data_IF_315850390065
#
_entry.id   IF_315850390065
#
_cell.length_a   1.000
_cell.length_b   1.000
_cell.length_c   1.000
_cell.angle_alpha   90.00
_cell.angle_beta   90.00
_cell.angle_gamma   90.00
#
_symmetry.space_group_name_H-M   'P 1'
#
loop_
_entity.id
_entity.type
_entity.pdbx_description
1 polymer ?
#
# COMPACT_ATOMS: atom_id res chain seq x y z
N UNK A 1 32.47 22.24 -36.13
CA UNK A 1 32.58 21.75 -37.38
C UNK A 1 31.19 21.75 -38.64
N UNK A 2 30.46 22.89 -39.27
CA UNK A 2 29.48 22.57 -39.93
C UNK A 2 29.43 21.64 -41.55
N UNK A 3 28.70 21.19 -41.48
CA UNK A 3 28.41 20.11 -43.17
C UNK A 3 28.68 21.14 -44.24
N UNK A 4 29.59 21.39 -44.98
CA UNK A 4 29.61 22.11 -46.22
C UNK A 4 28.27 21.80 -47.75
N UNK A 5 27.83 23.18 -48.22
CA UNK A 5 26.89 22.89 -48.99
C UNK A 5 26.62 21.91 -49.98
N UNK A 6 28.21 21.50 -50.71
CA UNK A 6 27.81 20.20 -51.38
C UNK A 6 28.56 18.66 -51.03
N UNK A 7 28.82 18.72 -49.56
CA UNK A 7 29.33 17.49 -48.96
C UNK A 7 28.46 16.40 -48.82
N UNK A 8 28.75 15.51 -48.99
CA UNK A 8 28.03 14.45 -48.26
C UNK A 8 28.08 14.01 -47.25
N UNK A 9 26.85 13.50 -46.65
CA UNK A 9 26.61 13.20 -45.20
C UNK A 9 27.83 12.01 -44.91
N UNK A 10 28.27 11.24 -45.56
CA UNK A 10 29.36 10.39 -45.14
C UNK A 10 30.96 11.27 -45.37
N UNK A 11 30.95 11.82 -46.36
CA UNK A 11 32.75 12.86 -46.36
C UNK A 11 32.32 13.91 -44.95
N UNK A 12 31.17 14.52 -44.64
CA UNK A 12 31.20 15.00 -43.58
C UNK A 12 31.77 14.39 -42.43
N UNK A 13 30.99 12.74 -42.07
CA UNK A 13 30.97 12.07 -40.53
C UNK A 13 33.07 11.62 -40.61
N UNK A 14 33.13 11.56 -42.13
CA UNK A 14 34.45 10.92 -42.24
C UNK A 14 35.87 12.47 -42.05
N UNK A 15 35.56 13.72 -42.12
CA UNK A 15 36.15 14.97 -42.07
C UNK A 15 35.83 14.88 -40.16
N UNK A 16 34.96 14.94 -40.09
CA UNK A 16 34.94 15.18 -38.40
C UNK A 16 35.74 14.03 -37.52
N UNK A 17 35.64 13.04 -37.84
CA UNK A 17 35.83 11.94 -37.41
C UNK A 17 37.37 11.95 -37.44
N UNK A 18 38.00 12.19 -38.97
CA UNK A 18 39.50 12.48 -39.30
C UNK A 18 40.20 13.67 -38.24
N UNK A 19 39.10 14.34 -37.75
CA UNK A 19 39.64 15.80 -36.77
C UNK A 19 39.40 15.39 -35.42
N UNK A 20 38.74 14.66 -35.26
CA UNK A 20 39.08 14.24 -33.97
C UNK A 20 40.71 12.80 -33.68
N UNK A 21 40.24 11.93 -34.81
CA UNK A 21 41.99 11.33 -34.54
C UNK A 21 42.83 11.92 -34.51
N UNK A 22 42.82 13.56 -35.26
CA UNK A 22 44.14 14.16 -35.44
C UNK A 22 44.11 14.95 -34.46
N UNK A 23 43.63 15.01 -33.01
CA UNK A 23 43.46 15.65 -31.77
C UNK A 23 43.11 17.41 -32.05
N UNK A 24 42.57 17.16 -32.97
CA UNK A 24 41.72 18.78 -33.36
C UNK A 24 40.80 19.13 -32.70
N UNK A 25 39.74 17.93 -32.25
CA UNK A 25 38.45 18.29 -32.01
C UNK A 25 38.62 17.18 -30.39
N UNK A 26 38.16 17.61 -29.62
CA UNK A 26 37.69 16.03 -28.45
C UNK A 26 36.34 15.18 -28.60
N UNK A 27 36.61 14.27 -28.09
CA UNK A 27 35.50 13.14 -28.18
C UNK A 27 34.09 13.85 -27.60
N UNK A 28 34.02 14.84 -27.01
CA UNK A 28 33.04 15.25 -26.52
C UNK A 28 32.46 16.39 -27.98
N UNK A 29 33.08 17.00 -28.71
CA UNK A 29 33.36 17.86 -29.36
C UNK A 29 32.84 17.03 -30.83
N UNK A 30 33.18 15.74 -31.03
CA UNK A 30 33.23 15.03 -32.05
C UNK A 30 31.57 14.29 -31.88
N UNK A 31 31.13 13.72 -30.84
CA UNK A 31 29.52 13.81 -29.72
C UNK A 31 28.75 14.64 -30.39
N UNK A 32 28.97 15.77 -30.44
CA UNK A 32 28.30 17.18 -30.68
C UNK A 32 27.71 17.29 -31.83
N UNK A 33 29.18 17.36 -33.19
CA UNK A 33 28.69 17.14 -34.86
C UNK A 33 28.42 15.91 -34.86
N UNK A 34 28.12 14.55 -34.38
CA UNK A 34 28.03 13.80 -35.42
C UNK A 34 26.38 13.20 -34.66
N UNK A 35 26.42 13.08 -33.41
CA UNK A 35 24.80 12.71 -32.63
C UNK A 35 24.06 13.73 -31.96
N UNK A 36 24.71 15.30 -32.20
CA UNK A 36 23.79 16.23 -32.10
C UNK A 36 24.22 17.25 -30.62
N UNK A 37 23.90 18.57 -30.32
CA UNK A 37 24.09 19.27 -28.88
C UNK A 37 23.42 18.56 -27.81
N UNK A 38 22.30 17.97 -28.21
CA UNK A 38 21.58 17.13 -27.24
C UNK A 38 21.72 16.07 -26.24
N UNK A 39 22.93 15.40 -26.84
CA UNK A 39 23.80 14.02 -26.12
C UNK A 39 24.26 14.82 -24.59
N UNK A 40 23.71 13.68 -23.95
CA UNK A 40 23.82 13.51 -22.57
C UNK A 40 25.26 12.35 -22.39
N UNK A 41 25.70 11.91 -23.34
CA UNK A 41 26.78 10.80 -23.34
C UNK A 41 28.50 11.20 -22.18
N UNK A 42 28.71 9.88 -21.67
CA UNK A 42 29.61 10.45 -21.07
C UNK A 42 31.13 10.47 -21.54
N UNK A 43 32.15 10.31 -21.76
CA UNK A 43 33.12 10.92 -22.67
C UNK A 43 34.06 9.27 -22.67
N UNK A 44 33.52 8.54 -21.83
CA UNK A 44 33.90 6.92 -21.90
C UNK A 44 33.20 6.36 -23.53
N UNK A 45 31.67 6.34 -23.34
CA UNK A 45 30.84 6.04 -24.25
C UNK A 45 31.30 6.83 -25.50
N UNK A 46 31.85 8.07 -25.73
CA UNK A 46 31.79 8.77 -26.92
C UNK A 46 33.07 8.38 -27.52
N UNK A 47 33.96 8.03 -26.67
CA UNK A 47 35.53 7.30 -26.91
C UNK A 47 34.94 6.21 -27.46
N UNK A 48 33.99 5.65 -27.31
CA UNK A 48 33.86 4.16 -27.39
C UNK A 48 33.13 3.95 -29.15
N UNK A 49 32.41 5.06 -28.73
CA UNK A 49 31.17 5.51 -30.45
C UNK A 49 32.33 5.51 -31.47
N UNK A 50 33.04 6.89 -30.84
CA UNK A 50 34.31 7.21 -32.16
C UNK A 50 34.79 5.98 -32.87
N UNK A 51 35.89 5.17 -31.93
CA UNK A 51 36.11 3.74 -32.52
C UNK A 51 35.76 3.19 -33.32
N UNK A 52 34.31 2.97 -32.82
CA UNK A 52 33.71 2.07 -34.23
C UNK A 52 33.20 2.85 -35.42
N UNK A 53 33.16 4.34 -35.26
CA UNK A 53 32.86 4.86 -36.83
C UNK A 53 34.31 4.89 -37.31
N UNK A 54 35.57 5.32 -36.59
CA UNK A 54 36.61 5.40 -37.36
C UNK A 54 37.24 3.92 -37.71
N UNK A 55 36.69 2.83 -37.52
CA UNK A 55 37.12 1.46 -37.91
C UNK A 55 36.35 1.17 -39.19
N UNK A 56 34.82 1.53 -38.92
CA UNK A 56 34.24 1.76 -40.07
C UNK A 56 34.35 2.48 -41.23
N UNK A 57 34.81 3.68 -41.28
CA UNK A 57 35.35 4.04 -41.84
C UNK A 57 36.42 3.58 -43.02
N UNK A 58 37.19 3.40 -41.91
CA UNK A 58 38.37 2.69 -42.67
C UNK A 58 38.03 1.06 -43.34
N UNK A 59 37.45 0.49 -43.39
CA UNK A 59 36.31 -0.18 -43.91
C UNK A 59 36.11 0.03 -45.53
N UNK A 60 35.31 1.42 -45.02
CA UNK A 60 34.63 1.71 -46.01
C UNK A 60 35.76 2.18 -47.65
N UNK A 61 37.02 2.94 -46.95
CA UNK A 61 37.91 2.97 -47.90
C UNK A 61 38.75 1.73 -48.58
N UNK A 62 38.62 0.51 -47.74
CA UNK A 62 39.56 -0.66 -48.72
C UNK A 62 38.43 -1.15 -48.70
N UNK A 63 37.39 -1.37 -49.26
CA UNK A 63 36.31 -2.34 -49.88
C UNK A 63 35.52 -1.62 -51.02
N UNK A 64 35.45 -0.18 -51.07
CA UNK A 64 34.50 0.26 -52.15
C UNK A 64 33.23 0.17 -52.20
N UNK A 65 32.84 -0.28 -51.13
CA UNK A 65 31.38 -0.84 -51.03
C UNK A 65 30.63 0.55 -49.93
N UNK A 66 30.17 1.43 -50.35
CA UNK A 66 29.07 2.39 -49.76
C UNK A 66 27.65 1.70 -49.32
N UNK A 67 27.39 1.44 -49.76
CA UNK A 67 25.79 0.07 -49.18
C UNK A 67 25.64 -0.21 -47.94
N UNK A 68 26.25 -1.19 -48.08
CA UNK A 68 26.97 -2.18 -46.87
C UNK A 68 27.27 -1.24 -45.92
N UNK A 69 28.29 -0.14 -46.29
CA UNK A 69 28.44 0.39 -44.49
C UNK A 69 27.71 1.23 -44.35
N UNK A 70 26.41 1.86 -45.23
CA UNK A 70 25.19 2.47 -44.93
C UNK A 70 24.37 1.79 -43.69
N UNK A 71 24.21 0.82 -44.36
CA UNK A 71 23.23 -0.53 -43.33
C UNK A 71 23.79 -0.48 -41.70
N UNK A 72 25.20 -1.06 -42.09
CA UNK A 72 26.05 -1.15 -40.84
C UNK A 72 25.73 -0.10 -39.80
N UNK A 73 26.14 1.35 -40.47
CA UNK A 73 25.69 2.50 -39.38
C UNK A 73 24.90 2.62 -38.96
N UNK A 74 23.35 2.09 -39.95
CA UNK A 74 21.57 2.21 -39.46
C UNK A 74 21.83 1.13 -38.56
N UNK A 75 22.08 0.42 -38.55
CA UNK A 75 22.63 -0.88 -37.50
C UNK A 75 22.74 -0.90 -36.58
N UNK A 76 23.94 -0.35 -36.13
CA UNK A 76 24.40 0.53 -34.63
C UNK A 76 24.47 1.02 -34.69
N UNK A 77 23.38 2.45 -35.07
CA UNK A 77 22.52 3.51 -34.58
C UNK A 77 21.56 3.06 -33.58
N UNK A 78 20.82 2.14 -34.28
CA UNK A 78 19.54 1.35 -33.49
C UNK A 78 19.87 0.50 -31.97
N UNK A 79 21.17 -0.26 -32.32
CA UNK A 79 21.66 -0.77 -31.65
C UNK A 79 21.71 0.08 -29.81
N UNK A 80 22.85 1.45 -30.27
CA UNK A 80 22.71 2.56 -29.61
C UNK A 80 21.12 2.91 -29.07
N UNK A 81 20.66 3.09 -29.35
CA UNK A 81 19.19 3.27 -29.33
C UNK A 81 18.86 2.69 -28.17
N UNK A 82 18.70 0.85 -28.84
CA UNK A 82 18.21 -0.08 -27.79
C UNK A 82 18.90 0.47 -26.40
N UNK A 83 20.38 0.16 -25.83
CA UNK A 83 21.33 0.00 -24.91
C UNK A 83 20.72 1.23 -24.19
N UNK A 84 20.60 2.35 -24.69
CA UNK A 84 20.16 3.69 -24.04
C UNK A 84 18.34 3.47 -23.22
N UNK A 85 17.54 3.13 -24.20
CA UNK A 85 16.71 2.70 -23.46
C UNK A 85 16.64 1.65 -22.34
N UNK A 86 17.49 0.69 -22.28
CA UNK A 86 17.67 -0.16 -21.50
C UNK A 86 18.41 0.66 -20.27
N UNK A 87 19.59 1.73 -20.25
CA UNK A 87 20.15 2.07 -19.35
C UNK A 87 18.83 3.31 -18.77
N UNK A 88 18.13 3.72 -19.25
CA UNK A 88 16.86 4.28 -18.85
C UNK A 88 16.12 3.60 -17.96
N UNK A 89 15.76 2.76 -18.32
CA UNK A 89 14.73 1.52 -18.02
C UNK A 89 15.43 1.34 -16.43
N UNK A 90 16.85 0.70 -16.55
CA UNK A 90 17.61 0.18 -15.27
C UNK A 90 17.54 1.35 -14.41
N UNK A 91 17.64 2.78 -14.89
CA UNK A 91 18.08 3.97 -13.96
C UNK A 91 16.59 4.58 -13.03
N UNK A 92 15.12 4.02 -13.82
CA UNK A 92 14.29 4.37 -13.16
C UNK A 92 14.11 3.60 -12.47
N UNK A 93 14.03 1.94 -12.39
CA UNK A 93 13.82 1.15 -11.19
C UNK A 93 15.27 1.66 -10.04
N UNK A 94 15.83 2.00 -10.23
CA UNK A 94 17.24 1.99 -9.26
C UNK A 94 17.10 3.60 -8.46
N UNK A 95 15.80 3.91 -9.46
CA UNK A 95 15.68 5.52 -8.45
C UNK A 95 14.55 5.36 -7.97
N UNK A 96 13.43 4.57 -8.26
CA UNK A 96 12.23 3.87 -7.33
C UNK A 96 12.47 3.15 -6.17
N UNK A 97 13.66 1.85 -6.67
CA UNK A 97 14.16 1.63 -5.26
C UNK A 97 14.74 2.43 -4.38
N UNK A 98 16.18 3.21 -4.44
CA UNK A 98 16.39 4.14 -3.70
C UNK A 98 15.34 4.98 -3.20
N UNK A 99 14.21 5.14 -3.56
CA UNK A 99 13.41 6.13 -2.98
C UNK A 99 12.60 5.22 -1.88
N UNK A 100 12.17 4.11 -2.11
CA UNK A 100 11.56 2.99 -1.35
C UNK A 100 12.49 3.02 -0.33
N UNK A 101 13.47 2.69 -0.69
CA UNK A 101 14.35 2.24 0.68
C UNK A 101 14.62 3.60 1.37
N UNK A 102 14.65 4.92 1.32
CA UNK A 102 15.24 6.12 1.84
C UNK A 102 13.52 6.18 2.52
N UNK A 103 12.49 5.70 1.92
CA UNK A 103 11.29 6.28 2.73
C UNK A 103 10.96 5.29 3.98
N UNK A 104 11.71 3.88 3.83
CA UNK A 104 11.71 3.19 4.77
C UNK A 104 12.20 3.49 6.08
N UNK A 105 13.55 3.70 5.37
CA UNK A 105 14.45 4.03 6.56
C UNK A 105 14.08 5.73 7.10
N UNK A 106 13.31 6.30 6.46
CA UNK A 106 12.40 7.87 7.73
C UNK A 106 11.38 7.13 7.98
N UNK A 107 10.55 5.82 7.79
CA UNK A 107 9.39 5.77 8.42
C UNK A 107 10.46 4.97 9.53
N UNK A 108 11.09 4.43 9.66
CA UNK A 108 11.88 3.55 10.78
C UNK A 108 12.46 4.55 12.04
N UNK A 109 13.27 5.56 11.59
CA UNK A 109 13.57 6.80 12.42
C UNK A 109 11.98 7.11 13.34
N UNK A 110 11.21 7.27 12.39
CA UNK A 110 9.49 8.18 12.79
C UNK A 110 9.41 6.87 13.96
N UNK A 111 9.36 5.97 13.56
CA UNK A 111 8.35 4.88 14.77
C UNK A 111 9.50 5.35 15.53
N UNK A 112 11.06 5.00 15.80
CA UNK A 112 11.91 4.99 17.33
C UNK A 112 11.49 5.97 17.79
N UNK A 113 11.44 7.34 17.23
CA UNK A 113 11.15 8.77 18.04
C UNK A 113 9.87 8.75 18.72
N UNK A 114 8.65 7.98 18.29
CA UNK A 114 7.21 8.08 18.98
C UNK A 114 7.08 6.80 19.72
N UNK A 115 7.72 5.70 20.14
CA UNK A 115 7.48 4.81 20.47
C UNK A 115 7.87 5.48 21.92
N UNK A 116 8.47 6.36 22.62
CA UNK A 116 8.57 6.43 24.09
C UNK A 116 7.77 7.65 24.24
N UNK A 117 6.72 8.14 24.05
CA UNK A 117 5.62 9.28 24.75
C UNK A 117 3.81 8.65 24.06
N UNK A 118 3.68 7.95 24.98
CA UNK A 118 2.15 7.89 25.48
C UNK A 118 1.54 8.63 26.72
N UNK A 119 0.54 9.23 26.46
CA UNK A 119 -0.11 9.72 27.92
C UNK A 119 -0.89 8.50 28.05
N UNK A 120 -0.82 8.25 29.63
CA UNK A 120 -1.82 7.43 30.25
C UNK A 120 -3.33 7.95 30.18
N UNK A 121 -4.21 7.67 29.81
CA UNK A 121 -5.58 8.03 30.05
C UNK A 121 -6.56 6.59 31.04
N UNK A 122 -6.39 7.17 32.10
CA UNK A 122 -7.07 6.98 33.36
C UNK A 122 -8.60 7.29 33.22
N UNK A 123 -9.35 6.52 33.02
CA UNK A 123 -10.66 6.23 33.17
C UNK A 123 -11.35 6.39 34.32
N UNK A 124 -12.04 7.37 34.88
CA UNK A 124 -12.08 7.51 36.60
C UNK A 124 -13.99 6.97 36.06
N UNK A 125 -14.37 5.93 37.58
CA UNK A 125 -15.55 5.78 37.76
C UNK A 125 -16.06 4.26 36.87
N UNK A 126 -14.94 3.60 36.91
CA UNK A 126 -15.68 2.19 36.15
C UNK A 126 -15.73 0.86 37.39
N UNK A 127 -16.74 0.16 37.09
CA UNK A 127 -16.79 -1.52 37.73
C UNK A 127 -16.22 -2.00 36.64
N UNK A 128 -15.13 -3.18 37.25
CA UNK A 128 -14.88 -4.00 36.52
C UNK A 128 -15.85 -5.15 36.63
N UNK A 129 -16.43 -5.69 35.16
CA UNK A 129 -16.98 -7.06 35.00
C UNK A 129 -16.69 -8.03 36.10
N UNK A 130 -17.72 -8.62 36.66
CA UNK A 130 -17.51 -9.70 37.85
C UNK A 130 -16.48 -10.77 37.07
N UNK A 131 -15.03 -11.33 37.37
CA UNK A 131 -14.30 -12.43 36.69
C UNK A 131 -14.90 -14.22 37.22
N UNK A 132 -16.26 -14.02 37.87
CA UNK A 132 -16.57 -15.16 38.06
C UNK A 132 -18.04 -15.37 37.13
N UNK A 133 -18.23 -14.55 36.03
CA UNK A 133 -19.37 -14.83 35.38
C UNK A 133 -19.03 -15.74 34.12
N UNK A 134 -19.43 -16.77 33.22
CA UNK A 134 -19.57 -17.65 32.34
C UNK A 134 -19.16 -16.72 31.14
N UNK A 135 -18.30 -16.79 30.53
CA UNK A 135 -17.78 -16.16 29.55
C UNK A 135 -18.55 -15.67 28.02
N UNK A 136 -18.72 -14.91 27.65
CA UNK A 136 -19.43 -14.15 26.78
C UNK A 136 -18.34 -13.43 26.15
N UNK A 137 -18.55 -13.64 24.53
CA UNK A 137 -17.50 -13.11 23.68
C UNK A 137 -18.55 -11.92 22.71
N UNK A 138 -17.53 -11.21 22.61
CA UNK A 138 -17.76 -10.39 21.22
C UNK A 138 -16.46 -9.86 19.99
N UNK A 139 -16.78 -9.79 19.03
CA UNK A 139 -15.87 -9.30 18.05
C UNK A 139 -16.40 -7.56 17.62
N UNK A 140 -15.54 -7.01 17.47
CA UNK A 140 -15.57 -5.91 17.44
C UNK A 140 -14.66 -5.53 15.92
N UNK A 141 -15.43 -5.76 14.40
CA UNK A 141 -14.50 -5.30 13.32
C UNK A 141 -14.52 -3.98 13.15
N UNK A 142 -13.28 -3.86 13.01
CA UNK A 142 -12.75 -2.28 12.40
C UNK A 142 -11.98 -1.70 11.42
N UNK A 143 -12.24 -1.24 9.88
CA UNK A 143 -11.73 -1.70 8.75
C UNK A 143 -12.38 -0.40 8.08
N UNK A 144 -11.41 -0.07 7.08
CA UNK A 144 -11.52 0.59 5.75
C UNK A 144 -11.82 2.06 6.66
N UNK A 145 -11.01 2.48 7.05
CA UNK A 145 -10.85 3.96 8.06
C UNK A 145 -10.30 5.03 7.34
N UNK A 146 -9.23 4.31 6.37
CA UNK A 146 -8.30 5.41 5.44
C UNK A 146 -8.08 6.65 6.13
N UNK A 147 -7.12 6.63 7.31
CA UNK A 147 -6.69 8.01 7.92
C UNK A 147 -5.56 8.70 7.03
N UNK A 148 -5.64 10.04 7.10
CA UNK A 148 -5.69 11.24 6.43
C UNK A 148 -6.30 11.29 5.17
N UNK A 149 -7.45 10.74 4.70
CA UNK A 149 -8.29 10.98 3.66
C UNK A 149 -9.04 12.32 4.17
N UNK A 150 -9.02 13.51 3.01
CA UNK A 150 -9.66 14.40 2.53
C UNK A 150 -10.89 14.10 2.09
N UNK A 151 -12.22 13.83 2.20
CA UNK A 151 -13.35 14.06 1.59
C UNK A 151 -13.98 15.46 1.91
N UNK A 152 -14.52 16.00 0.90
CA UNK A 152 -15.49 17.09 1.18
C UNK A 152 -16.43 17.24 0.03
N UNK A 153 -17.98 16.23 -0.07
CA UNK A 153 -18.59 16.13 -1.21
C UNK A 153 -20.20 16.38 -0.78
N UNK A 154 -21.17 16.42 -1.23
CA UNK A 154 -22.46 16.53 -0.55
C UNK A 154 -23.27 15.55 0.42
N UNK A 155 -22.11 14.11 -0.22
CA UNK A 155 -22.49 12.76 1.31
C UNK A 155 -21.94 12.63 1.84
N UNK A 156 -20.85 13.25 2.60
CA UNK A 156 -19.73 12.87 3.32
C UNK A 156 -18.61 13.72 3.78
N UNK A 157 -18.26 14.36 4.82
CA UNK A 157 -17.10 15.08 5.42
C UNK A 157 -16.52 14.09 5.91
N UNK A 158 -14.91 13.98 5.90
CA UNK A 158 -14.04 13.23 6.13
C UNK A 158 -13.00 14.28 6.11
N UNK A 159 -12.26 13.63 7.42
CA UNK A 159 -10.46 13.87 7.28
C UNK A 159 -10.33 13.19 9.18
N UNK A 160 -9.03 13.75 9.49
CA UNK A 160 -8.75 12.77 10.95
C UNK A 160 -9.18 13.27 11.71
N UNK A 161 -9.71 14.53 11.94
CA UNK A 161 -10.41 14.99 13.24
C UNK A 161 -12.04 13.88 13.25
N UNK A 162 -12.90 14.17 11.95
CA UNK A 162 -13.68 13.26 11.76
C UNK A 162 -13.75 11.83 11.86
N UNK A 163 -12.54 11.28 11.70
CA UNK A 163 -12.11 10.00 12.01
C UNK A 163 -12.09 9.17 13.17
N UNK A 164 -11.52 10.22 13.95
CA UNK A 164 -11.47 10.28 15.57
C UNK A 164 -12.58 10.34 16.22
N UNK A 165 -13.45 11.24 15.85
CA UNK A 165 -14.89 11.55 16.37
C UNK A 165 -16.07 9.95 16.24
N UNK A 166 -15.73 9.79 14.80
CA UNK A 166 -16.29 7.86 14.27
C UNK A 166 -15.84 7.20 15.34
N UNK A 167 -14.47 6.58 15.13
CA UNK A 167 -14.19 5.89 15.93
C UNK A 167 -14.34 5.66 17.80
N UNK A 168 -14.50 7.05 17.92
CA UNK A 168 -14.88 7.43 19.36
C UNK A 168 -16.72 7.14 19.47
N UNK A 169 -17.42 7.35 18.88
CA UNK A 169 -18.64 7.17 18.43
C UNK A 169 -19.21 5.27 18.68
N UNK A 170 -18.21 4.77 17.83
CA UNK A 170 -17.94 3.66 17.14
C UNK A 170 -17.54 2.74 18.72
N UNK A 171 -16.85 3.09 19.46
CA UNK A 171 -15.92 2.65 20.66
C UNK A 171 -17.27 2.61 21.89
N UNK A 172 -18.12 3.89 21.67
CA UNK A 172 -19.31 3.88 22.55
C UNK A 172 -20.50 3.22 22.79
N UNK A 173 -20.78 3.06 21.43
CA UNK A 173 -21.75 2.13 21.45
C UNK A 173 -21.52 0.88 21.63
N UNK A 174 -20.19 0.54 21.07
CA UNK A 174 -19.68 -0.88 21.35
C UNK A 174 -19.73 -1.22 22.29
N UNK A 175 -19.24 -0.44 23.35
CA UNK A 175 -18.93 -0.67 25.22
C UNK A 175 -20.60 -0.37 25.30
N UNK A 176 -21.58 -0.22 25.09
CA UNK A 176 -23.24 0.04 25.60
C UNK A 176 -24.05 -1.32 25.70
N UNK A 177 -23.37 -1.78 23.77
CA UNK A 177 -24.38 -2.98 23.52
C UNK A 177 -23.68 -4.21 24.10
N UNK A 178 -22.20 -4.26 24.18
CA UNK A 178 -21.38 -5.49 25.20
C UNK A 178 -21.78 -5.16 26.52
N UNK A 179 -21.96 -4.34 27.07
CA UNK A 179 -22.84 -3.84 29.02
C UNK A 179 -24.12 -4.57 28.54
N UNK A 180 -25.27 -4.49 27.36
CA UNK A 180 -26.23 -4.95 27.32
C UNK A 180 -26.42 -6.39 27.61
N UNK A 181 -25.28 -6.99 27.25
CA UNK A 181 -25.41 -8.48 26.37
C UNK A 181 -24.06 -9.07 27.63
N UNK A 182 -23.57 -8.84 28.62
CA UNK A 182 -22.80 -8.57 29.39
C UNK A 182 -21.46 -9.60 29.07
N UNK A 183 -20.86 -9.08 28.03
CA UNK A 183 -20.18 -9.18 27.52
C UNK A 183 -18.28 -9.43 28.03
N UNK A 184 -17.44 -10.41 28.13
CA UNK A 184 -17.00 -10.49 28.94
C UNK A 184 -15.34 -10.24 28.42
N UNK A 185 -15.38 -10.58 27.47
CA UNK A 185 -14.12 -10.85 26.35
C UNK A 185 -14.20 -10.47 24.77
N UNK A 186 -12.91 -9.75 24.52
CA UNK A 186 -13.32 -8.76 23.53
C UNK A 186 -12.73 -9.20 22.31
N UNK A 187 -12.95 -9.94 21.23
CA UNK A 187 -11.72 -9.30 20.22
C UNK A 187 -11.71 -8.27 19.41
N UNK A 188 -10.97 -7.61 18.80
CA UNK A 188 -11.10 -6.25 18.18
C UNK A 188 -10.18 -6.78 16.96
N UNK A 189 -11.03 -6.82 15.64
CA UNK A 189 -10.38 -7.48 14.25
C UNK A 189 -10.24 -5.93 13.58
N UNK A 190 -8.56 -5.84 13.24
CA UNK A 190 -7.97 -4.63 12.38
C UNK A 190 -8.20 -5.24 10.90
N UNK A 191 -9.35 -4.85 9.76
CA UNK A 191 -9.53 -5.98 8.74
C UNK A 191 -8.98 -4.93 7.68
N UNK A 192 -7.87 -4.04 7.94
CA UNK A 192 -6.90 -3.88 6.59
C UNK A 192 -7.60 -1.96 6.32
N UNK A 193 -7.48 -1.54 5.86
CA UNK A 193 -7.11 -0.26 4.64
C UNK A 193 -7.50 0.75 5.76
N UNK A 194 -6.23 0.44 7.00
CA UNK A 194 -6.58 1.55 8.05
C UNK A 194 -6.02 2.93 7.86
N UNK A 195 -5.13 2.99 6.50
CA UNK A 195 -4.55 4.03 5.65
C UNK A 195 -4.98 4.14 4.60
N UNK A 196 -5.24 5.70 4.12
CA UNK A 196 -5.79 6.17 2.72
C UNK A 196 -4.34 5.85 1.82
N UNK A 197 -3.43 5.29 2.05
CA UNK A 197 -2.10 5.32 1.63
C UNK A 197 -1.30 6.25 0.46
N UNK A 198 -0.91 5.55 -0.67
CA UNK A 198 -0.30 6.49 -1.60
C UNK A 198 -0.38 5.32 -2.96
N UNK A 199 -1.63 4.53 -3.12
CA UNK A 199 -1.21 3.76 -4.50
C UNK A 199 -1.85 4.36 -5.75
N UNK A 200 -3.03 5.37 -5.18
CA UNK A 200 -3.46 6.16 -6.16
C UNK A 200 -3.44 7.75 -6.16
N UNK A 201 -2.95 8.21 -6.90
CA UNK A 201 -2.84 9.78 -7.12
C UNK A 201 -3.99 10.48 -6.94
N UNK A 202 -5.02 10.52 -6.56
CA UNK A 202 -6.29 11.13 -5.61
C UNK A 202 -6.00 11.27 -4.50
N UNK A 203 -5.35 9.42 -3.70
CA UNK A 203 -5.50 9.52 -2.41
C UNK A 203 -3.92 10.35 -1.81
N UNK A 204 -2.80 10.32 -3.16
CA UNK A 204 -2.18 11.05 -2.73
C UNK A 204 -2.00 12.76 -2.67
N UNK A 205 -2.86 13.21 -3.16
CA UNK A 205 -3.51 14.76 -3.30
C UNK A 205 -4.43 14.97 -2.48
N UNK A 206 -5.45 14.08 -2.46
CA UNK A 206 -6.43 14.26 -1.32
C UNK A 206 -6.09 13.77 0.03
N UNK A 207 -4.96 14.29 0.51
CA UNK A 207 -4.74 13.26 1.48
C UNK A 207 -4.06 14.32 2.67
N UNK A 208 -4.78 14.61 3.91
CA UNK A 208 -4.13 15.71 4.95
C UNK A 208 -2.79 15.51 5.48
N UNK A 209 -2.33 14.23 5.31
CA UNK A 209 -1.09 13.76 6.00
C UNK A 209 -0.53 12.38 5.03
N UNK A 210 1.01 12.56 5.06
CA UNK A 210 1.55 11.54 4.09
C UNK A 210 1.17 9.99 5.18
N UNK A 211 1.53 8.98 4.11
CA UNK A 211 1.43 7.89 4.48
C UNK A 211 2.05 7.74 5.79
N UNK A 212 3.60 7.72 6.22
CA UNK A 212 4.07 7.06 7.64
C UNK A 212 3.30 8.05 8.49
N UNK A 213 2.66 9.55 7.88
CA UNK A 213 2.08 10.25 9.55
C UNK A 213 0.86 9.09 9.69
N UNK A 214 -0.25 8.87 9.06
CA UNK A 214 -1.32 8.27 9.04
C UNK A 214 -0.84 6.93 9.35
N UNK A 215 -0.04 6.10 9.53
CA UNK A 215 -0.03 5.12 10.10
C UNK A 215 0.17 5.31 11.56
N UNK A 216 0.88 6.61 11.92
CA UNK A 216 1.32 6.85 13.50
C UNK A 216 0.11 7.28 13.79
N UNK A 217 -0.80 8.21 13.21
CA UNK A 217 -1.67 8.54 13.86
C UNK A 217 -2.93 7.27 13.68
N UNK A 218 -3.16 6.45 12.98
CA UNK A 218 -4.01 5.56 13.11
C UNK A 218 -3.99 4.70 14.05
N UNK A 219 -2.39 4.65 14.35
CA UNK A 219 -2.22 3.40 15.32
C UNK A 219 -2.34 4.36 16.91
N UNK A 220 -1.97 5.36 16.95
CA UNK A 220 -2.38 6.18 18.12
C UNK A 220 -3.87 6.05 18.60
N UNK A 221 -4.64 6.28 17.66
CA UNK A 221 -5.76 6.33 17.70
C UNK A 221 -6.51 5.35 18.28
N UNK A 222 -6.08 3.98 17.68
CA UNK A 222 -6.70 2.37 17.83
C UNK A 222 -5.83 2.25 18.83
N UNK A 223 -4.69 2.26 19.73
CA UNK A 223 -4.04 2.62 20.98
C UNK A 223 -4.66 3.10 22.17
N UNK A 224 -5.31 4.58 21.67
CA UNK A 224 -5.95 4.83 22.72
C UNK A 224 -7.36 4.15 22.50
N UNK A 225 -8.06 4.40 21.94
CA UNK A 225 -9.44 3.23 21.96
C UNK A 225 -9.00 2.07 22.45
N UNK A 226 -8.28 1.10 22.39
CA UNK A 226 -8.27 -0.42 22.70
C UNK A 226 -8.08 -0.17 24.43
N UNK A 227 -7.02 1.57 24.57
CA UNK A 227 -6.49 1.15 26.19
C UNK A 227 -7.64 1.92 26.96
N UNK A 228 -9.11 2.41 26.29
CA UNK A 228 -10.49 3.16 27.10
C UNK A 228 -10.82 1.77 27.05
N UNK A 229 -10.97 0.69 26.32
CA UNK A 229 -12.01 0.03 26.24
C UNK A 229 -11.61 -1.30 27.42
N UNK A 230 -10.10 -1.47 27.73
CA UNK A 230 -9.64 -2.73 28.36
C UNK A 230 -10.19 -2.69 30.24
N UNK A 231 -10.52 -1.81 31.00
CA UNK A 231 -11.08 -1.90 31.93
C UNK A 231 -12.74 -2.59 32.03
N UNK A 232 -13.56 -2.63 31.10
CA UNK A 232 -14.48 -3.30 30.79
C UNK A 232 -14.90 -5.12 30.28
N UNK A 233 -13.66 -5.27 29.94
CA UNK A 233 -13.72 -6.36 29.49
C UNK A 233 -12.16 -7.50 30.33
N UNK A 234 -12.48 -9.14 30.54
CA UNK A 234 -11.71 -9.58 31.36
C UNK A 234 -10.62 -10.28 30.03
N UNK A 235 -10.79 -10.05 29.12
CA UNK A 235 -10.23 -9.76 27.75
C UNK A 235 -10.53 -9.39 26.71
N UNK A 236 -8.95 -8.36 26.18
CA UNK A 236 -9.04 -8.61 24.88
C UNK A 236 -7.78 -9.48 23.80
N UNK A 237 -8.78 -9.07 22.53
CA UNK A 237 -7.72 -9.69 21.54
C UNK A 237 -7.47 -8.71 20.56
N UNK A 238 -6.41 -8.71 19.67
CA UNK A 238 -6.81 -7.79 18.48
C UNK A 238 -6.16 -8.88 17.64
N UNK A 239 -6.81 -8.98 16.50
CA UNK A 239 -6.41 -9.51 15.19
C UNK A 239 -6.30 -9.00 14.31
N UNK A 240 -5.27 -8.78 13.47
CA UNK A 240 -5.12 -7.94 12.59
C UNK A 240 -5.31 -8.41 10.90
N UNK A 241 -5.64 -7.76 9.55
CA UNK A 241 -4.97 -8.40 8.18
C UNK A 241 -4.65 -7.21 7.68
N UNK A 242 -4.31 -6.84 6.16
CA UNK A 242 -3.85 -5.78 5.39
C UNK A 242 -4.68 -5.78 4.63
N UNK A 243 -4.68 -4.73 3.86
CA UNK A 243 -5.49 -3.47 3.26
C UNK A 243 -4.70 -3.69 2.26
N UNK A 244 -5.48 -2.99 1.08
CA UNK A 244 -4.77 -2.89 0.18
C UNK A 244 -4.46 -1.73 -0.68
N UNK A 245 -4.70 -0.52 0.46
CA UNK A 245 -4.30 1.02 0.29
C UNK A 245 -2.67 1.37 0.98
N UNK A 246 -2.33 0.06 1.81
CA UNK A 246 -1.12 -0.05 2.34
C UNK A 246 -0.06 0.12 1.63
N UNK A 247 -0.43 -0.54 0.76
CA UNK A 247 1.00 -1.10 -0.59
C UNK A 247 1.75 -0.35 -0.72
N UNK A 248 2.97 -0.86 -0.56
CA UNK A 248 4.57 0.23 -1.26
C UNK A 248 3.84 1.03 -2.51
N UNK A 249 3.72 0.02 -3.86
CA UNK A 249 3.68 0.11 -5.12
C UNK A 249 2.04 0.17 -5.71
N UNK A 250 2.09 1.01 -6.58
CA UNK A 250 0.30 1.53 -7.35
C UNK A 250 0.54 0.56 -7.84
N UNK A 251 1.14 -0.24 -8.51
CA UNK A 251 0.88 -1.40 -9.24
C UNK A 251 0.48 -2.93 -8.76
N UNK A 252 -0.77 -3.17 -8.99
CA UNK A 252 -1.02 -4.65 -8.15
C UNK A 252 -0.05 -6.04 -8.53
N UNK A 253 0.44 -5.76 -9.90
CA UNK A 253 1.73 -7.14 -10.29
C UNK A 253 2.89 -6.87 -9.66
N UNK A 254 3.72 -5.90 -9.23
CA UNK A 254 4.17 -5.21 -9.00
C UNK A 254 4.71 -5.53 -7.54
N UNK A 255 3.81 -5.70 -7.00
CA UNK A 255 3.11 -5.51 -5.17
C UNK A 255 3.79 -6.63 -4.39
N UNK A 256 5.25 -6.53 -3.86
CA UNK A 256 5.56 -7.97 -2.72
C UNK A 256 4.25 -7.78 -1.98
N UNK A 257 4.14 -8.96 -1.00
CA UNK A 257 2.58 -9.25 -0.36
C UNK A 257 3.77 -8.74 1.08
N UNK A 258 4.25 -8.89 1.36
CA UNK A 258 4.93 -8.27 2.99
C UNK A 258 5.46 -6.37 2.67
N UNK A 259 5.45 -5.99 1.08
CA UNK A 259 5.74 -4.21 0.93
C UNK A 259 4.12 -3.68 1.67
N UNK A 260 3.87 -3.35 3.01
CA UNK A 260 2.63 -3.28 3.26
C UNK A 260 3.02 -2.06 4.28
N UNK A 261 2.67 -1.02 3.89
CA UNK A 261 2.58 0.18 5.26
C UNK A 261 1.93 -0.28 6.32
N UNK A 262 0.97 -1.22 6.61
CA UNK A 262 -0.19 -1.37 7.34
C UNK A 262 0.74 -2.60 7.97
N UNK A 263 1.67 -3.23 7.88
CA UNK A 263 2.44 -4.19 8.86
C UNK A 263 3.28 -3.57 9.90
N UNK A 264 3.12 -1.72 9.75
CA UNK A 264 3.89 -1.33 11.56
C UNK A 264 2.56 -1.49 12.13
N UNK A 265 1.31 -1.17 12.04
CA UNK A 265 0.29 -1.21 12.59
C UNK A 265 0.47 -2.07 14.04
N UNK A 266 0.45 -3.75 13.70
CA UNK A 266 0.26 -4.62 14.52
C UNK A 266 1.81 -4.62 15.41
N UNK A 267 3.07 -4.19 14.82
CA UNK A 267 4.25 -3.65 15.43
C UNK A 267 4.03 -3.05 16.44
N UNK A 268 3.46 -1.77 16.38
CA UNK A 268 3.34 -0.55 16.91
C UNK A 268 2.39 -0.65 18.11
N UNK A 269 1.52 -1.55 18.18
CA UNK A 269 0.63 -1.47 18.70
C UNK A 269 1.34 -2.79 20.13
N UNK A 270 2.19 -3.45 19.29
CA UNK A 270 2.74 -4.54 20.40
C UNK A 270 3.30 -3.83 21.65
N UNK A 271 4.34 -2.87 21.24
CA UNK A 271 4.66 -1.62 22.11
C UNK A 271 3.45 -1.10 22.75
N UNK A 272 2.35 -0.65 21.96
CA UNK A 272 1.45 0.47 23.13
C UNK A 272 0.54 -0.51 23.96
N UNK A 273 0.56 -1.75 23.91
CA UNK A 273 -0.66 -2.41 24.14
C UNK A 273 0.15 -3.52 24.91
N UNK A 274 1.27 -3.72 25.55
CA UNK A 274 2.17 -4.95 25.73
C UNK A 274 1.51 -6.53 26.81
N UNK A 275 0.26 -5.89 26.80
CA UNK A 275 -0.64 -6.80 27.87
C UNK A 275 -1.79 -7.45 27.13
N UNK A 276 -1.83 -7.03 26.14
CA UNK A 276 -3.04 -7.52 24.70
C UNK A 276 -2.61 -8.33 23.72
N UNK A 277 -2.81 -9.78 23.91
CA UNK A 277 -2.64 -10.89 22.56
C UNK A 277 -2.66 -10.12 21.46
N UNK A 278 -2.04 -10.00 20.60
CA UNK A 278 -2.29 -9.26 18.88
C UNK A 278 -1.95 -10.90 17.99
N UNK A 279 -3.09 -11.22 17.23
CA UNK A 279 -2.68 -12.21 16.32
C UNK A 279 -2.65 -11.17 14.71
N UNK A 280 -1.70 -11.76 14.01
CA UNK A 280 -1.24 -10.48 13.08
C UNK A 280 -1.36 -11.83 11.72
N UNK A 281 -1.63 -10.92 10.41
CA UNK A 281 -1.60 -12.07 9.18
C UNK A 281 -0.49 -12.23 8.67
N UNK A 282 0.80 -11.87 9.60
CA UNK A 282 2.38 -12.38 8.71
C UNK A 282 2.47 -11.72 7.43
N UNK A 283 2.02 -10.40 7.60
CA UNK A 283 1.82 -9.50 5.56
C UNK A 283 0.96 -10.15 5.04
N UNK A 284 0.11 -11.22 5.61
CA UNK A 284 -1.06 -11.20 4.45
C UNK A 284 -2.39 -10.24 4.83
N UNK A 285 -3.20 -10.66 3.82
CA UNK A 285 -4.44 -10.15 3.92
C UNK A 285 -5.87 -10.59 4.55
N UNK A 286 -5.43 -11.60 4.66
CA UNK A 286 -6.28 -12.60 5.63
C UNK A 286 -5.18 -13.17 6.80
N UNK A 287 -6.33 -14.28 8.00
CA UNK A 287 -5.92 -14.25 8.57
C UNK A 287 -6.86 -15.92 9.33
N UNK A 288 -7.10 -16.02 10.43
CA UNK A 288 -7.85 -16.95 11.45
C UNK A 288 -7.73 -17.09 12.70
N UNK A 289 -8.98 -17.40 13.64
CA UNK A 289 -8.46 -17.42 14.49
C UNK A 289 -9.58 -18.19 15.26
N UNK A 290 -9.93 -18.64 16.69
CA UNK A 290 -10.67 -18.96 17.55
C UNK A 290 -11.18 -18.60 18.59
N UNK A 291 -12.38 -18.71 18.55
CA UNK A 291 -13.66 -18.27 19.77
C UNK A 291 -14.46 -19.03 20.42
N UNK A 292 -14.41 -19.41 21.62
CA UNK A 292 -15.75 -20.60 22.19
C UNK A 292 -15.40 -21.65 21.22
N UNK A 293 -14.52 -22.34 20.22
CA UNK A 293 -14.53 -23.43 19.51
C UNK A 293 -15.41 -22.96 18.40
N UNK A 294 -14.99 -21.77 18.00
CA UNK A 294 -15.75 -21.50 16.43
C UNK A 294 -14.75 -21.12 15.70
N UNK A 295 -14.24 -21.84 14.33
CA UNK A 295 -13.37 -21.03 13.37
C UNK A 295 -13.56 -19.74 12.92
N UNK A 296 -12.77 -18.55 12.53
CA UNK A 296 -13.19 -17.56 11.93
C UNK A 296 -12.22 -17.39 11.19
N UNK A 297 -12.10 -16.81 10.50
CA UNK A 297 -11.54 -16.36 9.06
C UNK A 297 -11.66 -14.96 9.18
N UNK A 298 -10.63 -14.64 8.43
CA UNK A 298 -11.05 -13.19 8.65
C UNK A 298 -10.23 -12.49 7.07
N UNK A 299 -10.54 -12.07 6.20
CA UNK A 299 -9.77 -10.91 5.47
C UNK A 299 -9.96 -9.40 4.95
N UNK A 300 -9.38 -9.29 4.21
CA UNK A 300 -9.58 -7.53 3.78
C UNK A 300 -10.53 -7.65 2.56
N UNK A 301 -10.42 -8.70 2.03
CA UNK A 301 -11.79 -8.85 1.29
C UNK A 301 -11.52 -8.49 -0.41
N UNK A 302 -10.00 -8.18 -0.57
CA UNK A 302 -9.46 -7.12 -2.31
C UNK A 302 -9.34 -8.27 -2.90
N UNK A 303 -9.29 -9.50 -2.82
CA UNK A 303 -8.98 -10.48 -3.79
C UNK A 303 -10.16 -11.67 -3.26
N UNK A 304 -11.23 -11.84 -2.58
CA UNK A 304 -12.45 -12.47 -2.44
C UNK A 304 -14.20 -12.16 -2.95
N UNK A 305 -14.24 -13.00 -3.41
CA UNK A 305 -15.46 -13.55 -3.90
C UNK A 305 -16.33 -13.83 -2.69
N UNK A 306 -17.68 -13.17 -2.15
CA UNK A 306 -18.52 -13.13 -1.05
C UNK A 306 -19.00 -15.19 -1.39
N UNK A 307 -19.40 -15.38 -2.91
CA UNK A 307 -19.93 -16.97 -3.25
C UNK A 307 -18.58 -18.14 -3.28
N UNK A 308 -17.50 -17.54 -3.15
CA UNK A 308 -16.42 -17.89 -3.34
C UNK A 308 -15.67 -18.13 -1.92
N UNK A 309 -15.37 -17.31 -0.75
CA UNK A 309 -14.89 -17.04 0.11
C UNK A 309 -14.89 -18.14 1.01
N UNK A 310 -15.18 -19.11 1.33
CA UNK A 310 -15.72 -20.40 2.43
C UNK A 310 -14.73 -21.60 1.86
N UNK A 311 -15.20 -21.88 0.34
CA UNK A 311 -14.99 -23.10 -0.48
C UNK A 311 -13.04 -22.84 -0.66
N UNK A 312 -13.14 -21.36 -0.56
CA UNK A 312 -11.08 -20.99 -1.28
C UNK A 312 -10.44 -21.21 0.07
N UNK A 313 -11.35 -20.25 1.03
CA UNK A 313 -10.23 -20.68 2.83
C UNK A 313 -10.39 -22.58 3.05
N UNK A 314 -11.82 -22.62 3.09
CA UNK A 314 -11.78 -24.26 2.81
C UNK A 314 -10.60 -25.23 2.72
N UNK A 315 -10.37 -24.77 1.37
CA UNK A 315 -9.39 -25.61 0.58
C UNK A 315 -7.91 -25.20 1.16
N UNK A 316 -7.59 -24.17 1.15
CA UNK A 316 -6.37 -23.41 1.61
C UNK A 316 -5.89 -23.77 3.28
N UNK A 317 -6.92 -24.25 3.97
CA UNK A 317 -6.53 -24.24 5.68
C UNK A 317 -7.18 -25.55 5.77
N UNK A 318 -7.81 -26.38 5.15
CA UNK A 318 -8.06 -28.01 5.10
C UNK A 318 -8.86 -27.83 6.69
N UNK A 319 -9.77 -26.72 6.76
CA UNK A 319 -10.79 -26.59 7.23
C UNK A 319 -11.90 -25.81 7.38
N UNK A 320 -12.90 -26.36 7.60
CA UNK A 320 -14.43 -25.70 7.00
C UNK A 320 -14.54 -24.23 8.36
N UNK A 321 -14.54 -22.90 8.26
CA UNK A 321 -14.87 -22.28 8.83
C UNK A 321 -16.29 -21.82 9.45
N UNK A 322 -16.61 -21.63 10.80
CA UNK A 322 -18.10 -21.33 11.46
C UNK A 322 -18.37 -20.00 10.80
N UNK A 323 -17.47 -19.05 10.77
CA UNK A 323 -17.47 -17.67 9.65
C UNK A 323 -16.71 -17.15 9.28
N UNK A 324 -17.06 -16.23 8.68
CA UNK A 324 -16.18 -15.45 7.61
C UNK A 324 -16.10 -14.08 7.37
N UNK A 325 -15.38 -13.12 8.08
CA UNK A 325 -15.47 -11.89 8.14
C UNK A 325 -14.62 -10.54 6.90
N UNK A 326 -14.74 -10.12 6.34
CA UNK A 326 -14.37 -9.13 5.40
C UNK A 326 -14.68 -7.93 5.49
N UNK A 327 -13.89 -7.07 4.56
CA UNK A 327 -13.84 -5.38 4.82
C UNK A 327 -14.20 -4.81 3.21
N UNK A 328 -13.51 -3.90 2.77
CA UNK A 328 -12.88 -3.35 1.31
C UNK A 328 -14.19 -2.63 0.74
N UNK A 329 -15.39 -3.73 0.73
CA UNK A 329 -16.93 -3.11 -0.04
C UNK A 329 -17.37 -2.19 0.53
N UNK A 330 -16.95 -1.84 1.42
CA UNK A 330 -17.23 -0.12 2.46
C UNK A 330 -19.11 -0.46 2.82
N UNK A 331 -19.28 -1.80 2.82
CA UNK A 331 -21.44 -1.90 2.52
C UNK A 331 -21.38 -3.03 3.80
N UNK A 332 -22.05 -2.69 4.72
CA UNK A 332 -22.63 -3.91 5.59
C UNK A 332 -22.75 -5.25 4.86
N UNK A 333 -23.11 -5.92 5.05
CA UNK A 333 -23.53 -7.67 4.58
C UNK A 333 -23.27 -8.60 5.25
N UNK A 334 -24.66 -9.45 5.42
CA UNK A 334 -24.40 -10.54 6.31
C UNK A 334 -25.14 -11.56 5.32
N UNK A 335 -24.57 -12.73 5.64
CA UNK A 335 -24.89 -14.01 4.54
C UNK A 335 -24.87 -15.22 5.19
N UNK A 336 -25.55 -15.86 5.22
CA UNK A 336 -25.75 -17.23 5.34
C UNK A 336 -25.82 -18.05 4.63
N UNK A 337 -24.84 -19.24 4.44
CA UNK A 337 -24.33 -19.62 3.23
C UNK A 337 -24.27 -21.40 4.19
N UNK A 338 -24.64 -22.11 4.17
CA UNK A 338 -25.16 -23.82 4.39
C UNK A 338 -24.48 -23.20 6.16
N UNK A 339 -25.29 -22.60 6.95
CA UNK A 339 -25.20 -22.05 8.55
C UNK A 339 -23.86 -21.93 8.56
N UNK A 340 -22.77 -21.33 7.70
CA UNK A 340 -21.84 -20.30 7.58
C UNK A 340 -21.94 -19.05 7.06
N UNK A 341 -21.68 -18.32 8.36
CA UNK A 341 -21.67 -16.60 8.33
C UNK A 341 -20.37 -15.72 7.48
N UNK A 342 -21.34 -15.41 6.53
CA UNK A 342 -19.79 -14.41 5.61
C UNK A 342 -20.61 -13.08 5.86
N UNK A 343 -19.99 -12.20 7.18
CA UNK A 343 -20.23 -10.78 7.20
C UNK A 343 -19.21 -10.20 6.43
N UNK A 344 -19.65 -8.85 6.05
CA UNK A 344 -18.56 -7.49 5.58
C UNK A 344 -19.03 -6.55 6.15
N UNK A 345 -17.94 -6.06 6.87
CA UNK A 345 -17.83 -4.87 7.67
C UNK A 345 -18.07 -3.37 6.60
N UNK A 346 -19.11 -2.11 7.23
CA UNK A 346 -18.82 -1.21 6.59
C UNK A 346 -17.17 -0.55 6.61
N UNK A 347 -17.58 1.03 6.34
CA UNK A 347 -16.14 1.24 6.18
C UNK A 347 -16.65 2.83 7.48
N UNK A 348 -15.51 3.26 8.42
CA UNK A 348 -15.30 4.34 8.36
C UNK A 348 -15.29 5.76 7.94
N UNK A 349 -14.79 5.50 6.78
CA UNK A 349 -14.71 6.64 5.51
C UNK A 349 -15.66 7.44 5.73
N UNK A 350 -16.71 5.90 5.16
CA UNK A 350 -18.30 6.22 4.60
C UNK A 350 -17.97 6.56 2.86
N UNK A 351 -18.50 7.24 2.49
CA UNK A 351 -18.67 7.60 1.16
C UNK A 351 -17.46 8.67 0.50
N UNK A 352 -16.88 8.34 -0.04
CA UNK A 352 -15.45 9.02 -1.08
C UNK A 352 -16.06 9.43 -2.31
N UNK A 353 -15.73 10.32 -2.73
CA UNK A 353 -15.37 10.83 -4.49
C UNK A 353 -15.68 9.56 -5.55
N UNK A 354 -15.00 8.40 -5.41
CA UNK A 354 -15.02 6.79 -5.71
C UNK A 354 -16.26 6.74 -5.46
N UNK A 355 -16.67 6.21 -4.33
CA UNK A 355 -18.10 5.69 -4.24
C UNK A 355 -19.39 6.60 -4.88
N UNK A 356 -18.79 7.56 -4.57
CA UNK A 356 -19.86 8.54 -5.37
C UNK A 356 -19.82 8.47 -6.88
N UNK A 357 -19.10 8.77 -7.44
CA UNK A 357 -18.58 8.31 -9.04
C UNK A 357 -19.29 7.12 -9.39
N UNK A 358 -19.16 5.47 -8.83
CA UNK A 358 -20.15 4.33 -8.81
C UNK A 358 -21.25 4.31 -8.32
N UNK A 359 -21.96 5.12 -7.70
CA UNK A 359 -23.28 5.44 -7.21
C UNK A 359 -23.51 4.59 -6.07
N UNK A 360 -22.54 4.29 -5.35
CA UNK A 360 -22.48 3.29 -3.80
C UNK A 360 -22.33 4.09 -2.64
N UNK A 361 -23.38 5.41 -2.67
CA UNK A 361 -23.13 5.70 -1.37
C UNK A 361 -23.68 4.87 0.09
N UNK A 362 -23.13 4.87 0.97
CA UNK A 362 -22.96 3.96 2.21
C UNK A 362 -22.71 5.22 3.65
N UNK A 363 -23.63 4.73 4.53
CA UNK A 363 -23.63 5.68 5.69
C UNK A 363 -22.29 5.03 6.40
N UNK A 364 -21.41 5.81 7.29
CA UNK A 364 -20.26 5.15 8.01
C UNK A 364 -20.51 4.18 8.82
N UNK A 365 -19.78 2.91 8.70
CA UNK A 365 -20.71 2.14 9.92
C UNK A 365 -19.86 0.85 10.45
N UNK A 366 -19.58 0.30 11.67
CA UNK A 366 -18.81 -0.18 11.82
C UNK A 366 -19.64 -1.50 12.50
N UNK A 367 -18.93 -2.66 12.60
CA UNK A 367 -19.89 -3.75 12.88
C UNK A 367 -19.21 -4.47 14.22
N UNK A 368 -20.31 -4.90 15.51
CA UNK A 368 -20.34 -5.07 16.55
C UNK A 368 -20.73 -6.53 16.54
N UNK A 369 -19.94 -7.98 16.82
CA UNK A 369 -20.78 -9.36 16.57
C UNK A 369 -20.87 -9.60 18.33
N UNK A 370 -22.12 -10.07 18.47
CA UNK A 370 -21.80 -10.41 20.05
C UNK A 370 -22.59 -12.39 19.70
N UNK A 371 -21.44 -12.99 20.72
CA UNK A 371 -22.19 -14.60 20.69
C UNK A 371 -23.03 -14.80 22.29
N UNK A 372 -23.90 -15.26 22.26
CA UNK A 372 -24.54 -15.87 22.94
C UNK A 372 -25.07 -17.00 22.31
N UNK A 373 -26.64 -17.26 22.94
CA UNK A 373 -27.02 -18.62 22.27
C UNK A 373 -27.42 -18.43 20.69
N UNK A 374 -28.10 -16.99 20.35
CA UNK A 374 -28.00 -17.00 19.01
C UNK A 374 -27.05 -15.72 18.71
N UNK A 375 -26.33 -16.18 17.63
CA UNK A 375 -25.32 -14.60 17.13
C UNK A 375 -26.03 -13.21 16.93
N UNK A 376 -25.85 -12.22 17.42
CA UNK A 376 -26.08 -10.74 17.45
C UNK A 376 -25.40 -9.83 16.35
N UNK A 377 -25.83 -9.64 15.56
CA UNK A 377 -24.92 -8.34 14.75
C UNK A 377 -25.87 -6.64 15.11
N UNK A 378 -25.03 -5.81 15.44
CA UNK A 378 -24.81 -4.42 15.33
C UNK A 378 -24.21 -3.83 14.58
N UNK A 379 -24.68 -3.22 13.64
CA UNK A 379 -24.22 -2.37 12.60
C UNK A 379 -24.62 -0.90 12.98
N UNK A 380 -22.78 -0.38 13.50
CA UNK A 380 -23.34 0.65 14.67
C UNK A 380 -22.77 1.65 13.92
N UNK A 381 -23.98 2.91 13.40
CA UNK A 381 -23.67 3.91 12.78
C UNK A 381 -22.49 4.78 13.40
N UNK A 382 -21.72 5.50 12.57
CA UNK A 382 -20.64 6.62 13.09
C UNK A 382 -20.69 7.77 12.76
N UNK A 383 -21.91 8.01 12.56
CA UNK A 383 -22.47 9.45 11.90
C UNK A 383 -23.23 9.98 13.37
#
# INVERSE_FOLDING_TARGET
MERKENETYISYIKRVTNACSDKKISYSEWGDYILGTDNNYSSENLRKAFYVVYKLLNKIDENNCEYDAIKDLENLRDEIYKERCRLQDIQREKRNDLRVEARFENLLEVVKDNIGFMPTYEIKDFKPINKNQDKKYAVLQLSDWHCGALVDNQFNYYNVDTMVDRATKVRNNALEYCKLHNVTDLVIEINGDMVNGAIHVSSRVESEEGVIQQVITVTDVLAKLINSMKPYFNSIKIVTTLGNHGRLTPNKSDSITNENFEMLIPTMLRDKLSDIKIIDSKGLDFTKYEIDGKIIMVSHGQNDSMTKVISDFSKMFKVVPNEVHLGHTHSYTDINDCDIKVTVNGSLIGSDDYAVTIRKVTTPSQNLIVYEKDRCIYEIKAE
#
